data_IF_125399271668
#
_entry.id   IF_125399271668
#
_cell.length_a   1.000
_cell.length_b   1.000
_cell.length_c   1.000
_cell.angle_alpha   90.00
_cell.angle_beta   90.00
_cell.angle_gamma   90.00
#
_symmetry.space_group_name_H-M   'P 1'
#
loop_
_entity.id
_entity.type
_entity.pdbx_description
1 polymer ?
#
# COMPACT_ATOMS: atom_id res chain seq x y z
N UNK A 1 -3.74 -29.39 3.47
CA UNK A 1 -4.78 -28.58 2.59
C UNK A 1 -5.29 -27.92 2.65
N UNK A 2 -5.41 -26.87 2.84
CA UNK A 2 -6.48 -25.74 3.16
C UNK A 2 -7.23 -25.04 1.92
N UNK A 3 -7.49 -25.72 0.93
CA UNK A 3 -8.61 -25.88 0.19
C UNK A 3 -10.33 -25.87 0.78
N UNK A 4 -10.42 -26.61 1.45
CA UNK A 4 -11.36 -26.81 2.28
C UNK A 4 -12.24 -25.71 2.61
N UNK A 5 -11.31 -24.25 3.34
CA UNK A 5 -12.22 -23.37 3.75
C UNK A 5 -12.82 -22.40 3.14
N UNK A 6 -12.85 -22.59 1.59
CA UNK A 6 -13.27 -22.09 0.25
C UNK A 6 -14.81 -21.59 0.94
N UNK A 7 -15.54 -22.46 1.78
CA UNK A 7 -17.23 -21.89 1.74
C UNK A 7 -16.94 -22.00 3.14
N UNK A 8 -16.69 -21.47 4.15
CA UNK A 8 -17.59 -21.21 5.64
C UNK A 8 -18.04 -20.21 5.87
N UNK A 9 -19.22 -20.70 5.29
CA UNK A 9 -20.19 -18.99 5.97
C UNK A 9 -20.11 -19.44 7.60
N UNK A 10 -19.61 -18.41 8.15
CA UNK A 10 -20.12 -18.75 9.89
C UNK A 10 -21.96 -18.66 10.51
N UNK A 11 -21.48 -19.67 11.11
CA UNK A 11 -23.11 -20.24 11.68
C UNK A 11 -23.61 -18.99 12.24
N UNK A 12 -24.42 -18.83 12.24
CA UNK A 12 -25.56 -17.95 12.96
C UNK A 12 -25.35 -17.48 14.38
N UNK A 13 -25.61 -18.82 15.01
CA UNK A 13 -25.45 -18.42 16.46
C UNK A 13 -23.66 -18.22 17.26
N UNK A 14 -22.98 -18.62 15.97
CA UNK A 14 -21.29 -18.00 15.47
C UNK A 14 -21.54 -16.01 15.60
N UNK A 15 -22.38 -16.15 14.88
CA UNK A 15 -22.72 -14.48 14.38
C UNK A 15 -23.53 -13.92 15.65
N UNK A 16 -24.09 -14.36 16.02
CA UNK A 16 -24.76 -13.68 17.28
C UNK A 16 -23.85 -13.54 18.48
N UNK A 17 -22.80 -15.00 18.63
CA UNK A 17 -21.84 -14.64 19.91
C UNK A 17 -20.80 -13.61 19.45
N UNK A 18 -20.38 -13.33 18.32
CA UNK A 18 -19.49 -12.27 18.17
C UNK A 18 -20.22 -11.20 18.28
N UNK A 19 -21.50 -10.64 17.79
CA UNK A 19 -22.23 -9.27 18.17
C UNK A 19 -22.83 -9.20 19.72
N UNK A 20 -22.46 -10.29 20.19
CA UNK A 20 -22.43 -9.85 21.58
C UNK A 20 -21.58 -9.55 22.25
N UNK A 21 -20.37 -10.39 21.66
CA UNK A 21 -18.85 -9.78 22.12
C UNK A 21 -18.51 -8.26 21.57
N UNK A 22 -18.89 -7.60 20.49
CA UNK A 22 -18.86 -6.55 19.98
C UNK A 22 -19.40 -5.61 20.83
N UNK A 23 -20.67 -5.87 21.58
CA UNK A 23 -21.70 -5.05 22.28
C UNK A 23 -21.44 -5.07 23.61
N UNK A 24 -20.19 -6.07 24.02
CA UNK A 24 -19.68 -5.95 25.02
C UNK A 24 -18.12 -5.32 25.22
N UNK A 25 -18.17 -4.60 24.75
CA UNK A 25 -16.82 -3.90 24.21
C UNK A 25 -14.98 -4.69 24.40
N UNK A 26 -16.04 -6.24 24.78
CA UNK A 26 -14.51 -7.01 24.67
C UNK A 26 -13.45 -7.39 23.48
N UNK A 27 -13.68 -6.81 22.18
CA UNK A 27 -12.92 -6.75 21.38
C UNK A 27 -11.71 -5.58 21.54
N UNK A 28 -12.27 -4.44 21.99
CA UNK A 28 -10.81 -3.75 22.74
C UNK A 28 -10.04 -3.78 23.81
N UNK A 29 -9.92 -4.92 24.24
CA UNK A 29 -9.15 -5.98 25.01
C UNK A 29 -8.40 -7.08 24.19
N UNK A 30 -8.24 -7.20 22.72
CA UNK A 30 -7.89 -7.46 21.56
C UNK A 30 -6.80 -6.80 21.09
N UNK A 31 -5.29 -7.29 21.14
CA UNK A 31 -4.11 -6.75 21.07
C UNK A 31 -4.30 -5.97 19.76
N UNK A 32 -3.35 -5.03 19.55
CA UNK A 32 -3.24 -4.46 17.75
C UNK A 32 -2.32 -5.84 17.23
N UNK A 33 -1.35 -6.14 18.10
CA UNK A 33 -0.52 -7.18 17.19
C UNK A 33 -1.29 -8.35 16.82
N UNK A 34 -2.47 -9.13 17.24
CA UNK A 34 -3.03 -10.01 17.53
C UNK A 34 -3.98 -9.60 15.90
N UNK A 35 -4.59 -8.48 16.03
CA UNK A 35 -5.67 -8.05 15.18
C UNK A 35 -4.99 -7.99 13.44
N UNK A 36 -3.31 -7.49 13.69
CA UNK A 36 -2.73 -6.83 12.52
C UNK A 36 -2.61 -8.47 12.36
N UNK A 37 -1.93 -9.48 12.65
CA UNK A 37 -1.43 -10.64 12.55
C UNK A 37 -2.08 -11.68 11.41
N UNK A 38 -3.59 -11.64 12.06
CA UNK A 38 -5.03 -11.96 11.27
C UNK A 38 -5.15 -11.23 9.93
N UNK A 39 -5.27 -9.86 10.21
CA UNK A 39 -5.32 -9.12 9.13
C UNK A 39 -4.29 -9.46 7.96
N UNK A 40 -2.99 -9.52 8.66
CA UNK A 40 -1.74 -10.02 7.17
C UNK A 40 -2.15 -11.43 6.69
N UNK A 41 -2.81 -12.18 8.06
CA UNK A 41 -3.26 -13.73 6.69
C UNK A 41 -4.24 -13.59 5.83
N UNK A 42 -4.82 -12.44 6.12
CA UNK A 42 -6.29 -12.21 5.14
C UNK A 42 -5.91 -11.89 4.28
N UNK A 43 -5.01 -10.67 3.95
CA UNK A 43 -4.57 -10.23 3.10
C UNK A 43 -3.62 -11.43 2.56
N UNK A 44 -2.86 -12.79 2.75
CA UNK A 44 -2.19 -13.61 2.26
C UNK A 44 -3.25 -14.90 1.66
N UNK A 45 -4.65 -14.74 1.78
CA UNK A 45 -5.72 -15.48 1.33
C UNK A 45 -6.06 -15.40 -0.53
N UNK A 46 -6.57 -16.45 -0.48
CA UNK A 46 -7.10 -15.68 -2.37
C UNK A 46 -8.37 -15.56 -2.20
N UNK A 47 -8.86 -14.72 -1.03
CA UNK A 47 -10.21 -13.91 -1.05
C UNK A 47 -10.15 -13.10 -0.19
N UNK A 48 -8.78 -11.84 -0.02
CA UNK A 48 -8.69 -11.04 1.38
C UNK A 48 -10.36 -10.52 1.11
N UNK A 49 -10.38 -9.73 0.55
CA UNK A 49 -11.64 -8.79 0.34
C UNK A 49 -13.14 -9.81 1.53
N UNK A 50 -13.23 -10.91 1.23
CA UNK A 50 -14.21 -11.44 2.49
C UNK A 50 -13.82 -10.89 4.28
N UNK A 51 -12.74 -11.03 4.07
CA UNK A 51 -12.41 -10.32 5.72
C UNK A 51 -12.78 -9.16 5.93
N UNK A 52 -12.17 -8.54 5.38
CA UNK A 52 -13.05 -6.64 5.30
C UNK A 52 -14.84 -6.70 5.35
N UNK A 53 -15.05 -7.51 4.43
CA UNK A 53 -16.53 -7.76 4.61
C UNK A 53 -17.24 -7.90 5.40
N UNK A 54 -16.48 -9.18 6.19
CA UNK A 54 -16.85 -9.55 7.30
C UNK A 54 -17.17 -8.81 8.56
N UNK A 55 -15.67 -7.79 8.68
CA UNK A 55 -15.74 -6.64 9.29
C UNK A 55 -16.43 -5.60 9.53
N UNK A 56 -16.82 -5.21 8.40
CA UNK A 56 -17.65 -4.27 7.90
C UNK A 56 -19.20 -5.21 8.41
N UNK A 57 -19.73 -6.14 8.23
CA UNK A 57 -21.02 -6.69 7.90
C UNK A 57 -21.25 -7.37 9.97
N UNK A 58 -20.27 -7.30 10.48
CA UNK A 58 -20.58 -7.33 11.31
C UNK A 58 -20.41 -6.62 12.44
N UNK A 59 -19.88 -5.10 12.00
CA UNK A 59 -19.43 -4.03 12.84
C UNK A 59 -18.40 -3.80 13.75
N UNK A 60 -17.38 -4.70 13.32
CA UNK A 60 -15.84 -4.93 13.87
C UNK A 60 -15.13 -4.06 13.26
N UNK A 61 -15.33 -2.23 13.31
CA UNK A 61 -14.77 -1.98 13.03
C UNK A 61 -13.58 -1.31 14.03
N UNK A 62 -14.17 -0.46 15.43
CA UNK A 62 -13.67 0.17 16.34
C UNK A 62 -12.91 -1.20 17.12
N UNK A 63 -11.64 -0.38 17.58
CA UNK A 63 -10.97 0.80 17.04
C UNK A 63 -9.81 0.66 16.17
N UNK A 64 -9.86 -0.55 15.28
CA UNK A 64 -8.59 -0.71 14.46
C UNK A 64 -9.29 0.13 12.89
N UNK A 65 -10.03 -0.65 12.59
CA UNK A 65 -10.99 0.02 11.36
C UNK A 65 -12.08 0.67 11.02
N UNK A 66 -12.01 1.63 11.98
CA UNK A 66 -13.46 2.67 12.11
C UNK A 66 -13.62 3.42 10.98
N UNK A 67 -12.21 3.63 9.95
CA UNK A 67 -12.67 4.27 8.50
C UNK A 67 -12.77 3.37 7.31
N UNK A 68 -13.06 1.79 7.94
CA UNK A 68 -12.97 1.12 6.53
C UNK A 68 -14.49 1.01 6.42
N UNK A 69 -14.41 1.39 4.64
CA UNK A 69 -15.86 1.56 4.25
C UNK A 69 -16.41 0.37 2.92
N UNK A 70 -14.51 0.19 2.30
CA UNK A 70 -14.52 -0.67 1.17
C UNK A 70 -13.53 -1.75 1.35
N UNK A 71 -14.02 -2.95 0.95
CA UNK A 71 -13.56 -4.34 1.47
C UNK A 71 -12.61 -4.31 -0.20
N UNK A 72 -12.52 -4.13 -0.98
CA UNK A 72 -11.78 -4.36 -2.28
C UNK A 72 -10.49 -4.37 -1.93
N UNK A 73 -9.92 -5.42 -2.20
CA UNK A 73 -8.48 -5.57 -2.30
C UNK A 73 -7.95 -6.50 -3.08
N UNK A 74 -8.29 -7.57 -4.06
CA UNK A 74 -8.16 -8.60 -4.48
C UNK A 74 -7.76 -8.51 -6.41
N UNK A 75 -6.95 -7.59 -6.52
CA UNK A 75 -6.51 -7.09 -7.50
C UNK A 75 -4.97 -7.19 -8.22
N UNK A 76 -4.61 -7.95 -6.76
CA UNK A 76 -2.88 -8.42 -7.29
C UNK A 76 -2.84 -9.88 -5.82
N UNK A 77 -2.09 -10.21 -6.00
CA UNK A 77 -1.77 -11.67 -5.27
C UNK A 77 -0.74 -11.34 -4.10
N UNK A 78 0.10 -10.27 -4.17
CA UNK A 78 0.89 -9.53 -3.62
C UNK A 78 0.53 -8.95 -1.82
N UNK A 79 0.41 -9.73 -1.03
CA UNK A 79 -0.52 -8.74 0.47
C UNK A 79 -0.16 -7.37 0.91
N UNK A 80 1.23 -6.85 0.31
CA UNK A 80 1.51 -5.66 0.57
C UNK A 80 0.60 -4.41 -0.69
N UNK A 81 0.61 -5.07 -1.15
CA UNK A 81 -0.35 -4.08 -2.79
C UNK A 81 -1.58 -4.32 -2.87
N UNK A 82 -2.47 -5.79 -1.71
CA UNK A 82 -3.72 -5.68 -1.35
C UNK A 82 -3.83 -5.13 -0.10
N UNK A 83 -2.75 -4.54 0.46
CA UNK A 83 -2.77 -3.53 1.97
C UNK A 83 -3.00 -2.20 0.98
N UNK A 84 -2.14 -1.87 -0.01
CA UNK A 84 -2.46 -0.38 -0.89
C UNK A 84 -3.20 -0.23 -1.70
N UNK A 85 -4.07 -1.43 -2.57
CA UNK A 85 -5.21 -1.49 -3.01
C UNK A 85 -6.60 -0.89 -1.46
N UNK A 86 -6.33 -1.51 -0.68
CA UNK A 86 -7.35 -1.51 0.57
C UNK A 86 -7.46 0.14 0.93
N UNK A 87 -5.75 0.86 1.25
CA UNK A 87 -5.85 1.93 1.72
C UNK A 87 -6.53 2.86 0.63
N UNK A 88 -6.11 2.21 -0.59
CA UNK A 88 -6.59 3.91 -1.52
C UNK A 88 -8.16 4.19 -1.94
N UNK A 89 -8.62 2.30 -1.48
CA UNK A 89 -10.35 2.50 -1.34
C UNK A 89 -10.94 3.05 -0.44
N UNK A 90 -9.99 3.15 0.79
CA UNK A 90 -10.27 4.23 2.00
C UNK A 90 -9.78 5.41 2.30
N UNK A 91 -8.91 6.15 1.31
CA UNK A 91 -8.62 7.08 1.57
C UNK A 91 -7.36 7.44 2.30
N UNK A 92 -6.46 6.36 2.71
CA UNK A 92 -5.39 5.69 2.89
C UNK A 92 -5.36 6.39 4.56
N UNK A 93 -7.00 6.28 5.15
CA UNK A 93 -6.88 6.65 6.66
C UNK A 93 -7.03 4.87 7.28
N UNK A 94 -6.60 4.13 7.38
CA UNK A 94 -6.65 2.21 7.55
C UNK A 94 -5.41 2.82 8.42
N UNK A 95 -5.44 1.64 9.32
CA UNK A 95 -4.22 1.05 9.94
C UNK A 95 -3.37 2.18 11.08
N UNK A 96 -3.76 3.27 11.80
CA UNK A 96 -3.45 4.07 12.65
C UNK A 96 -2.81 3.40 13.41
N UNK A 97 -4.25 2.87 14.52
CA UNK A 97 -3.97 1.86 15.22
C UNK A 97 -3.25 0.51 15.55
N UNK A 98 -2.96 0.13 14.45
CA UNK A 98 -1.92 -1.30 13.63
C UNK A 98 -0.56 -0.78 13.51
N UNK A 99 -0.20 -2.17 14.59
CA UNK A 99 1.86 -2.12 14.43
C UNK A 99 2.18 -2.36 13.12
N UNK A 100 1.94 -1.63 12.06
CA UNK A 100 2.36 -2.22 10.61
C UNK A 100 3.99 -2.36 10.50
N UNK A 101 4.69 -3.31 9.65
CA UNK A 101 5.49 -3.66 9.68
C UNK A 101 5.95 -2.53 8.11
N UNK A 102 7.22 -2.34 8.48
CA UNK A 102 7.61 -1.13 7.77
C UNK A 102 7.68 -1.07 5.99
N UNK A 103 7.33 -2.39 5.85
CA UNK A 103 7.47 -2.62 3.95
C UNK A 103 5.65 -2.25 3.71
N UNK A 104 4.87 -2.79 4.32
CA UNK A 104 3.32 -2.24 4.45
C UNK A 104 3.29 -0.42 4.58
N UNK A 105 3.85 0.37 5.74
CA UNK A 105 4.40 1.36 5.45
C UNK A 105 5.09 1.96 4.42
N UNK A 106 5.91 1.63 3.88
CA UNK A 106 6.23 1.88 2.57
C UNK A 106 5.76 1.89 1.70
N UNK A 107 5.10 1.06 0.97
CA UNK A 107 4.39 0.83 0.01
C UNK A 107 2.92 1.74 0.38
N UNK A 108 2.56 2.35 0.98
CA UNK A 108 1.33 3.25 0.89
C UNK A 108 2.20 4.77 0.81
N UNK A 109 2.94 5.33 2.00
CA UNK A 109 3.42 6.31 1.42
C UNK A 109 3.91 6.60 -0.47
N UNK A 110 4.96 4.89 -0.96
CA UNK A 110 4.58 5.23 -2.25
C UNK A 110 3.68 5.53 -3.09
N UNK A 111 2.54 4.88 -2.77
CA UNK A 111 1.39 4.82 -3.35
C UNK A 111 0.73 6.16 -3.40
N UNK A 112 0.77 6.91 -2.36
CA UNK A 112 0.28 7.96 -1.92
C UNK A 112 0.88 9.66 -2.90
N UNK A 113 2.22 8.95 -3.21
CA UNK A 113 2.92 10.28 -4.05
C UNK A 113 2.41 10.12 -5.43
N UNK A 114 2.87 8.09 -5.67
CA UNK A 114 2.64 7.88 -7.25
C UNK A 114 1.73 8.13 -7.82
N UNK A 115 0.63 8.18 -7.04
CA UNK A 115 -1.52 8.56 -7.70
C UNK A 115 -1.38 9.53 -8.36
N UNK A 116 -0.55 10.81 -7.27
CA UNK A 116 -0.55 12.29 -7.66
C UNK A 116 0.19 12.41 -8.86
N UNK A 117 1.07 11.59 -9.86
CA UNK A 117 1.80 11.62 -10.25
C UNK A 117 1.25 11.63 -11.68
N UNK A 118 1.32 12.75 -13.27
CA UNK A 118 1.13 12.55 -13.97
C UNK A 118 2.37 13.76 -15.17
N UNK A 119 1.46 13.46 -16.79
CA UNK A 119 2.62 14.37 -17.40
C UNK A 119 2.89 15.39 -17.15
N UNK A 120 1.31 16.12 -16.20
CA UNK A 120 1.18 17.51 -16.16
C UNK A 120 1.82 17.87 -14.42
N UNK A 121 2.24 16.61 -14.01
CA UNK A 121 3.09 17.27 -12.82
C UNK A 121 4.20 18.17 -12.41
N UNK A 122 4.62 18.90 -11.86
CA UNK A 122 6.08 20.07 -12.21
C UNK A 122 6.65 19.56 -11.65
N UNK A 123 8.01 20.35 -12.03
CA UNK A 123 9.63 19.30 -11.63
C UNK A 123 10.01 19.37 -10.44
N UNK A 124 9.32 20.19 -9.38
CA UNK A 124 10.08 20.15 -8.12
C UNK A 124 8.96 18.64 -7.38
N UNK A 125 7.71 18.86 -7.23
CA UNK A 125 7.15 17.37 -7.66
C UNK A 125 7.66 16.02 -7.92
N UNK A 126 8.34 16.06 -9.06
CA UNK A 126 8.90 15.31 -9.77
C UNK A 126 10.21 14.85 -9.30
N UNK A 127 11.04 15.54 -9.51
CA UNK A 127 11.87 15.38 -8.32
C UNK A 127 11.79 14.85 -6.87
N UNK A 128 11.15 15.58 -6.17
CA UNK A 128 10.61 15.05 -4.75
C UNK A 128 10.09 13.32 -4.70
N UNK A 129 9.48 13.27 -5.51
CA UNK A 129 9.08 11.63 -5.83
C UNK A 129 10.38 10.93 -6.22
N UNK A 130 10.66 11.16 -7.11
CA UNK A 130 11.85 10.31 -7.72
C UNK A 130 12.94 10.00 -6.06
N UNK A 131 13.30 11.26 -5.60
CA UNK A 131 13.86 11.29 -4.14
C UNK A 131 13.66 10.43 -3.51
N UNK A 132 12.16 10.76 -3.06
CA UNK A 132 11.80 9.66 -2.29
C UNK A 132 11.10 8.18 -2.13
N UNK A 133 10.75 8.01 -3.42
CA UNK A 133 10.88 6.95 -3.86
C UNK A 133 11.95 5.54 -3.86
N UNK A 134 13.08 6.51 -4.06
CA UNK A 134 14.35 5.85 -4.69
C UNK A 134 14.21 4.75 -5.74
N UNK A 135 13.78 5.08 -6.94
CA UNK A 135 13.14 4.13 -8.04
C UNK A 135 14.23 2.98 -8.33
N UNK A 136 15.35 3.19 -8.17
CA UNK A 136 16.67 2.58 -8.75
C UNK A 136 16.00 1.30 -7.37
N UNK A 137 16.26 1.28 -6.42
CA UNK A 137 15.84 0.16 -5.28
C UNK A 137 14.56 -0.25 -5.07
N UNK A 138 13.60 0.32 -5.54
CA UNK A 138 11.84 -0.18 -5.82
C UNK A 138 11.58 -0.33 -7.08
N UNK A 139 12.18 -0.03 -7.92
CA UNK A 139 12.03 -0.64 -9.24
C UNK A 139 10.88 -1.75 -9.79
N UNK A 140 11.11 -2.65 -9.32
CA UNK A 140 10.17 -3.81 -9.10
C UNK A 140 9.09 -3.58 -8.47
N UNK A 141 8.95 -2.93 -7.34
CA UNK A 141 7.65 -2.44 -6.79
C UNK A 141 6.94 -1.54 -7.62
N UNK A 142 7.75 -0.57 -7.66
CA UNK A 142 6.31 0.65 -8.61
C UNK A 142 5.94 -0.39 -10.05
N UNK A 143 7.08 -1.30 -10.57
CA UNK A 143 6.30 -2.16 -11.86
C UNK A 143 4.93 -2.92 -11.19
N UNK A 144 5.29 -3.55 -10.18
CA UNK A 144 3.90 -3.84 -9.12
C UNK A 144 2.68 -3.08 -8.78
N UNK A 145 3.13 -2.11 -8.60
CA UNK A 145 2.28 -0.78 -7.73
C UNK A 145 0.85 -0.59 -8.54
N UNK A 146 2.12 -0.20 -9.97
CA UNK A 146 1.60 0.69 -11.08
C UNK A 146 0.33 -0.23 -11.87
N UNK A 147 0.24 -1.63 -11.48
CA UNK A 147 -0.56 -2.47 -12.03
C UNK A 147 -1.70 -2.97 -11.62
N UNK A 148 -2.08 -2.36 -10.21
CA UNK A 148 -2.89 -1.61 -9.92
C UNK A 148 -4.32 -0.82 -10.54
N UNK A 149 -5.68 -1.30 -10.88
CA UNK A 149 -6.86 -0.84 -11.70
C UNK A 149 -6.34 1.07 -11.27
N UNK A 150 -6.16 1.39 -9.88
CA UNK A 150 -5.84 2.86 -9.76
C UNK A 150 -4.94 3.91 -10.72
N UNK A 151 -4.02 3.19 -11.26
CA UNK A 151 -3.06 3.62 -12.06
C UNK A 151 -3.19 3.83 -13.12
N UNK A 152 -4.41 3.31 -14.29
CA UNK A 152 -4.97 3.11 -15.77
C UNK A 152 -4.42 4.45 -15.90
N UNK A 153 -4.53 5.30 -15.53
CA UNK A 153 -4.50 7.09 -16.55
C UNK A 153 -2.98 7.63 -16.22
N UNK A 154 -2.25 7.13 -15.32
CA UNK A 154 -0.86 7.63 -14.89
C UNK A 154 0.32 6.31 -14.87
N UNK A 155 0.23 5.01 -15.21
CA UNK A 155 1.05 4.04 -15.69
C UNK A 155 1.69 4.47 -16.37
N UNK A 156 1.51 4.58 -18.09
CA UNK A 156 2.97 4.85 -18.47
C UNK A 156 3.81 5.55 -18.46
N UNK A 157 2.72 6.65 -17.90
CA UNK A 157 4.07 7.69 -17.41
C UNK A 157 5.40 7.77 -16.34
N UNK A 158 4.43 7.02 -15.15
CA UNK A 158 5.32 6.35 -14.33
C UNK A 158 6.39 5.54 -14.75
N UNK A 159 5.90 4.69 -15.39
CA UNK A 159 6.95 3.37 -16.07
C UNK A 159 7.87 3.66 -16.79
N UNK A 160 7.68 4.40 -18.22
CA UNK A 160 8.64 5.39 -18.77
C UNK A 160 9.40 6.06 -17.94
N UNK A 161 9.55 6.72 -16.72
CA UNK A 161 10.19 7.93 -15.73
C UNK A 161 10.70 6.71 -14.88
N UNK A 162 10.27 5.56 -14.65
CA UNK A 162 10.94 4.67 -13.96
C UNK A 162 12.07 3.79 -14.57
N UNK A 163 11.57 3.73 -16.04
CA UNK A 163 12.47 3.10 -16.89
C UNK A 163 14.17 3.90 -17.05
N UNK A 164 13.97 5.22 -17.40
CA UNK A 164 14.83 6.29 -17.19
C UNK A 164 15.68 6.25 -16.03
N UNK A 165 15.15 6.41 -15.31
CA UNK A 165 15.90 6.17 -13.67
C UNK A 165 16.66 5.26 -13.81
N UNK A 166 16.17 4.32 -14.23
CA UNK A 166 16.94 2.85 -13.76
C UNK A 166 17.99 2.65 -14.91
N UNK A 167 17.99 3.30 -16.16
CA UNK A 167 18.61 2.83 -17.11
C UNK A 167 20.18 3.99 -16.73
N UNK A 168 19.52 5.04 -15.99
CA UNK A 168 20.94 6.48 -15.96
C UNK A 168 22.15 6.09 -14.72
N UNK A 169 23.12 5.99 -15.40
CA UNK A 169 24.15 6.15 -14.40
C UNK A 169 24.43 6.95 -13.52
N UNK A 170 24.26 6.07 -12.04
CA UNK A 170 24.26 7.52 -10.78
C UNK A 170 25.82 6.82 -10.43
N UNK A 171 26.72 6.55 -11.05
CA UNK A 171 28.02 6.04 -10.52
C UNK A 171 29.08 7.07 -9.85
N UNK A 172 29.08 8.25 -10.78
CA UNK A 172 29.90 9.20 -10.75
C UNK A 172 29.54 10.00 -9.21
N UNK A 173 28.24 9.82 -8.58
CA UNK A 173 28.22 10.83 -7.32
C UNK A 173 28.93 9.87 -6.41
N UNK A 174 29.16 9.17 -6.62
CA UNK A 174 30.34 8.09 -5.24
C UNK A 174 31.97 8.84 -5.47
N UNK A 175 31.89 9.91 -6.37
CA UNK A 175 33.15 10.78 -6.61
C UNK A 175 32.35 12.30 -5.56
N UNK A 176 31.11 12.44 -5.50
CA UNK A 176 30.81 13.85 -5.46
C UNK A 176 30.84 14.30 -3.61
N UNK A 177 31.37 15.39 -3.45
CA UNK A 177 31.60 15.80 -1.73
C UNK A 177 29.80 15.37 -0.82
N UNK A 178 30.12 15.05 0.07
CA UNK A 178 28.83 14.73 0.31
C UNK A 178 27.69 15.97 0.66
N UNK A 179 28.36 17.01 0.53
CA UNK A 179 28.15 18.32 0.85
C UNK A 179 26.91 18.55 -0.44
N UNK A 180 27.76 18.37 -2.04
CA UNK A 180 27.08 18.33 -3.16
C UNK A 180 26.56 17.50 -3.48
N UNK A 181 25.91 16.63 -3.11
CA UNK A 181 25.79 15.32 -3.65
C UNK A 181 24.17 15.37 -4.00
N UNK A 182 23.13 15.72 -3.20
CA UNK A 182 22.08 16.76 -3.20
C UNK A 182 21.77 17.42 -4.25
N UNK A 183 22.75 18.16 -4.66
CA UNK A 183 22.45 19.37 -5.97
C UNK A 183 22.60 18.52 -7.73
N UNK A 184 23.68 17.63 -7.14
CA UNK A 184 24.06 16.96 -8.07
C UNK A 184 23.22 15.60 -8.44
N UNK A 185 22.66 15.25 -7.59
CA UNK A 185 21.39 14.66 -8.21
C UNK A 185 19.87 14.96 -8.34
N UNK A 186 19.94 16.62 -8.07
CA UNK A 186 18.47 17.06 -8.45
C UNK A 186 19.23 17.56 -9.86
N UNK A 187 20.29 17.81 -10.74
CA UNK A 187 20.64 18.09 -11.85
C UNK A 187 20.28 16.61 -13.07
N UNK A 188 20.75 15.41 -11.99
CA UNK A 188 20.54 14.32 -12.90
C UNK A 188 18.84 14.38 -13.05
N UNK A 189 17.98 14.26 -12.06
CA UNK A 189 16.91 13.94 -12.06
C UNK A 189 16.25 14.88 -13.18
N UNK A 190 16.35 16.43 -13.10
CA UNK A 190 16.35 17.20 -14.17
C UNK A 190 16.86 16.97 -15.78
N UNK A 191 17.89 16.19 -15.85
CA UNK A 191 18.39 15.88 -17.33
C UNK A 191 17.36 14.56 -17.57
N UNK A 192 16.72 13.49 -16.64
CA UNK A 192 16.32 12.74 -16.97
C UNK A 192 14.46 13.35 -17.20
N UNK A 193 14.12 13.89 -16.46
CA UNK A 193 13.11 14.55 -16.87
C UNK A 193 12.59 15.09 -17.89
N UNK A 194 13.71 15.90 -18.77
CA UNK A 194 13.71 16.83 -19.83
C UNK A 194 14.56 15.87 -20.83
N UNK A 195 14.57 14.82 -21.03
CA UNK A 195 14.87 13.64 -21.81
C UNK A 195 13.68 12.65 -23.07
#
# INVERSE_FOLDING_TARGET
SYDHLKDFDIDASTIECIKKIVSSREIADISSDRIWSETERALSNSNPSKYFEKIISLNLLDPYFSKLTKSSCDSHNNKTLRWAELQINNDFELGSELPLPNDFKNIVEVCKIALKLNKDTNLDDLILFIDKINFVRNFELINQLISLPHFSDNKDFISQLAKKIKTTDFSYLSNVSKENIEEEKIKIYKEIINS
#
